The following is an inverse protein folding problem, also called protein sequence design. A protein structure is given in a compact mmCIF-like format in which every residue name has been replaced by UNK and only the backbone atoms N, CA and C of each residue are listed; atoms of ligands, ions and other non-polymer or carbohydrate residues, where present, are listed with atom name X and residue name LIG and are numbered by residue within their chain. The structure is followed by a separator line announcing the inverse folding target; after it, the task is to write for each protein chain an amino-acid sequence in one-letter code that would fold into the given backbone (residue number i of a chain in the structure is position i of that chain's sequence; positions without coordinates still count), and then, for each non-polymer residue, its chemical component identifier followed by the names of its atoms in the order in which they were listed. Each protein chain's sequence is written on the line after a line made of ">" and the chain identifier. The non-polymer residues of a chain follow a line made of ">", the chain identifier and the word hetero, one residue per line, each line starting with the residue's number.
data_IF_274163552432
#
_entry.id   IF_274163552432
#
_cell.length_a   1.000
_cell.length_b   1.000
_cell.length_c   1.000
_cell.angle_alpha   90.00
_cell.angle_beta   90.00
_cell.angle_gamma   90.00
#
_symmetry.space_group_name_H-M   'P 1'
#
loop_
_entity.id
_entity.type
_entity.pdbx_description
1 polymer ?
#
# COMPACT_ATOMS: atom_id res chain seq x y z
N UNK A 1 31.77 3.61 11.60
CA UNK A 1 32.22 1.98 11.27
C UNK A 1 31.85 1.45 10.86
N UNK A 2 30.82 1.32 9.79
CA UNK A 2 29.76 0.08 9.44
C UNK A 2 30.17 -0.36 8.19
N UNK A 3 31.45 -0.39 7.50
CA UNK A 3 31.91 -1.63 6.11
C UNK A 3 33.27 -2.30 6.66
N UNK A 4 33.39 -3.16 7.79
CA UNK A 4 34.53 -4.37 7.41
C UNK A 4 34.57 -4.92 6.80
N UNK A 5 33.52 -5.54 5.79
CA UNK A 5 33.37 -6.76 4.99
C UNK A 5 33.37 -6.15 3.73
N UNK A 6 34.12 -5.95 2.48
CA UNK A 6 33.55 -6.05 1.64
C UNK A 6 33.04 -6.91 0.83
N UNK A 7 32.67 -7.97 1.63
CA UNK A 7 31.38 -9.17 0.82
C UNK A 7 30.05 -9.10 1.26
N UNK A 8 29.98 -8.19 2.18
CA UNK A 8 28.80 -8.12 3.34
C UNK A 8 28.38 -6.52 2.48
N UNK A 9 29.32 -5.10 1.99
CA UNK A 9 29.08 -4.20 1.32
C UNK A 9 28.42 -4.35 -0.07
N UNK A 10 29.08 -5.50 -0.88
CA UNK A 10 29.05 -5.80 -1.97
C UNK A 10 27.35 -6.55 -2.08
N UNK A 11 26.90 -7.53 -1.26
CA UNK A 11 25.75 -8.68 -1.28
C UNK A 11 24.94 -7.19 -0.94
N UNK A 12 24.77 -5.83 0.12
CA UNK A 12 24.25 -4.83 0.33
C UNK A 12 23.33 -3.85 -0.93
N UNK A 13 24.62 -3.72 -1.97
CA UNK A 13 24.35 -3.06 -2.88
C UNK A 13 23.90 -3.75 -4.04
N UNK A 14 24.36 -5.30 -4.35
CA UNK A 14 23.38 -5.85 -5.48
C UNK A 14 22.18 -5.89 -5.04
N UNK A 15 21.81 -6.09 -3.72
CA UNK A 15 20.19 -6.44 -3.02
C UNK A 15 19.56 -4.87 -3.01
N UNK A 16 20.36 -3.82 -3.01
CA UNK A 16 19.58 -1.93 -3.02
C UNK A 16 19.49 -2.39 -4.90
N UNK A 17 20.62 -2.01 -6.11
CA UNK A 17 20.50 -2.07 -7.14
C UNK A 17 19.40 -3.46 -7.75
N UNK A 18 19.17 -4.40 -7.30
CA UNK A 18 17.93 -5.39 -7.74
C UNK A 18 16.33 -4.69 -7.48
N UNK A 19 16.70 -4.26 -6.17
CA UNK A 19 15.39 -3.56 -5.68
C UNK A 19 14.91 -2.09 -6.41
N UNK A 20 16.14 -1.35 -6.74
CA UNK A 20 15.84 -0.14 -8.08
C UNK A 20 15.85 -0.47 -9.22
N UNK A 21 15.72 -1.52 -9.36
CA UNK A 21 15.88 -1.93 -11.18
C UNK A 21 15.07 -1.92 -11.97
N UNK A 22 13.38 -1.75 -11.18
CA UNK A 22 12.25 -0.58 -12.29
C UNK A 22 12.54 0.65 -12.01
N UNK A 23 13.47 1.45 -11.16
CA UNK A 23 13.76 2.58 -11.73
C UNK A 23 14.46 3.37 -12.78
N UNK A 24 14.58 2.32 -13.19
CA UNK A 24 15.70 2.52 -14.34
C UNK A 24 14.72 2.84 -15.59
N UNK A 25 13.77 2.16 -15.64
CA UNK A 25 13.14 2.90 -16.65
C UNK A 25 12.06 4.62 -16.54
N UNK A 26 12.54 5.08 -17.59
CA UNK A 26 12.43 6.35 -17.79
C UNK A 26 11.11 7.32 -17.36
N UNK A 27 10.11 6.58 -17.80
CA UNK A 27 8.46 6.59 -17.49
C UNK A 27 7.93 6.74 -15.90
N UNK A 28 8.66 5.93 -15.25
CA UNK A 28 8.61 5.55 -13.60
C UNK A 28 9.06 6.60 -13.41
N UNK A 29 10.44 7.01 -13.50
CA UNK A 29 11.06 7.63 -12.84
C UNK A 29 10.40 8.89 -12.96
N UNK A 30 10.02 9.72 -14.21
CA UNK A 30 8.90 10.83 -14.53
C UNK A 30 7.97 10.85 -13.43
N UNK A 31 7.12 9.41 -13.62
CA UNK A 31 5.82 9.93 -12.70
C UNK A 31 6.47 9.44 -11.12
N UNK A 32 7.37 9.43 -10.61
CA UNK A 32 7.78 9.69 -9.21
C UNK A 32 8.84 10.77 -8.44
N UNK A 33 9.06 11.90 -9.47
CA UNK A 33 9.82 12.89 -9.91
C UNK A 33 8.99 13.86 -8.39
N UNK A 34 7.41 13.79 -8.81
CA UNK A 34 6.97 15.33 -7.68
C UNK A 34 5.80 13.97 -7.35
N UNK A 35 5.26 14.79 -6.48
CA UNK A 35 4.33 14.34 -5.54
C UNK A 35 3.13 14.81 -6.42
N UNK A 36 2.49 14.27 -7.15
CA UNK A 36 0.95 14.80 -7.45
C UNK A 36 -0.36 14.33 -7.34
N UNK A 37 0.12 13.26 -6.20
CA UNK A 37 -1.28 12.43 -5.62
C UNK A 37 -1.72 13.01 -4.59
N UNK A 38 -0.62 13.71 -3.91
CA UNK A 38 -0.97 14.65 -2.47
C UNK A 38 -1.98 13.43 -1.48
N UNK A 39 -1.72 12.39 -1.74
CA UNK A 39 -2.39 11.47 -0.56
C UNK A 39 -2.69 11.67 0.89
N UNK A 40 -2.09 12.79 1.45
CA UNK A 40 -1.91 13.12 3.01
C UNK A 40 -3.66 14.23 2.79
N UNK A 41 -3.84 14.94 1.37
CA UNK A 41 -5.18 15.28 1.74
C UNK A 41 -6.28 14.83 1.59
N UNK A 42 -6.54 13.66 0.91
CA UNK A 42 -7.51 12.64 0.81
C UNK A 42 -7.97 12.68 2.65
N UNK A 43 -9.01 12.85 2.91
CA UNK A 43 -10.14 12.59 3.78
C UNK A 43 -9.96 14.28 4.78
N UNK A 44 -9.64 15.27 4.02
CA UNK A 44 -9.90 16.30 4.40
C UNK A 44 -11.20 16.93 3.73
N UNK A 45 -11.25 16.48 2.66
CA UNK A 45 -12.37 16.91 1.96
C UNK A 45 -12.85 15.91 0.64
N UNK A 46 -14.20 15.91 0.63
CA UNK A 46 -14.57 14.93 -0.63
C UNK A 46 -13.60 14.69 -1.63
N UNK A 47 -12.83 14.09 -1.77
CA UNK A 47 -12.23 13.85 -3.17
C UNK A 47 -12.16 12.33 -3.58
N UNK A 48 -11.99 12.11 -4.96
CA UNK A 48 -11.98 10.46 -5.31
C UNK A 48 -10.69 10.30 -6.35
N UNK A 49 -9.75 9.49 -6.06
CA UNK A 49 -8.37 9.03 -6.35
C UNK A 49 -8.98 7.75 -6.85
N UNK A 50 -8.62 7.66 -8.59
CA UNK A 50 -8.49 6.69 -9.48
C UNK A 50 -7.10 5.81 -9.55
N UNK A 51 -6.84 4.72 -8.97
CA UNK A 51 -5.86 3.73 -9.72
C UNK A 51 -5.77 2.76 -10.70
N UNK A 52 -5.17 3.15 -11.77
CA UNK A 52 -5.69 1.94 -12.97
C UNK A 52 -4.42 1.56 -13.32
N UNK A 53 -4.27 0.44 -13.07
CA UNK A 53 -3.17 -0.49 -13.31
C UNK A 53 -3.73 -1.33 -14.64
N UNK A 54 -2.91 -1.89 -15.49
CA UNK A 54 -2.84 -3.48 -16.29
C UNK A 54 -3.61 -4.37 -15.77
N UNK A 55 -4.31 -5.32 -16.68
CA UNK A 55 -4.69 -6.66 -15.88
C UNK A 55 -3.27 -7.26 -16.38
N UNK A 56 -2.92 -7.45 -17.80
CA UNK A 56 -2.15 -8.26 -18.57
C UNK A 56 -0.67 -7.87 -17.96
N UNK A 57 -0.10 -6.85 -17.32
CA UNK A 57 1.19 -6.62 -16.96
C UNK A 57 1.11 -6.23 -15.85
N UNK A 58 2.29 -7.32 -14.74
CA UNK A 58 2.17 -6.84 -13.62
C UNK A 58 3.56 -6.02 -13.17
N UNK A 59 4.41 -6.07 -14.09
CA UNK A 59 5.67 -5.17 -13.38
C UNK A 59 5.23 -4.02 -12.75
N UNK A 60 4.55 -3.38 -12.55
CA UNK A 60 4.43 -2.15 -12.26
C UNK A 60 3.35 -2.23 -10.80
N UNK A 61 2.94 -3.77 -10.18
CA UNK A 61 1.91 -4.01 -9.25
C UNK A 61 2.53 -3.46 -8.02
N UNK A 62 3.44 -3.41 -8.13
CA UNK A 62 4.63 -3.06 -6.66
C UNK A 62 4.28 -1.39 -5.88
N UNK A 63 4.42 -0.60 -7.36
CA UNK A 63 3.57 0.62 -7.15
C UNK A 63 2.72 1.11 -6.25
N UNK A 64 1.29 0.28 -6.78
CA UNK A 64 0.01 0.71 -6.18
C UNK A 64 0.28 -0.03 -4.62
N UNK A 65 0.61 -1.32 -4.76
CA UNK A 65 1.16 -1.59 -2.99
C UNK A 65 2.11 -0.83 -2.17
N UNK A 66 3.01 -0.11 -2.91
CA UNK A 66 3.12 1.30 -2.27
C UNK A 66 2.44 2.37 -1.80
N UNK A 67 1.71 2.79 -3.19
CA UNK A 67 0.99 4.33 -2.64
C UNK A 67 0.13 3.67 -1.70
N UNK A 68 -0.63 2.00 -1.71
CA UNK A 68 -1.64 1.51 -0.26
C UNK A 68 -1.02 2.36 1.06
N UNK A 69 0.19 1.39 0.88
CA UNK A 69 1.19 1.20 2.18
C UNK A 69 1.70 2.84 3.03
N UNK A 70 1.92 3.63 1.97
CA UNK A 70 1.63 5.14 1.96
C UNK A 70 0.60 6.06 2.44
N UNK A 71 -0.85 5.77 1.43
CA UNK A 71 -2.08 6.23 1.97
C UNK A 71 -2.42 5.76 3.06
N UNK A 72 -2.15 4.30 3.81
CA UNK A 72 -2.95 3.74 5.05
C UNK A 72 -2.17 4.56 6.13
N UNK A 73 -0.63 4.68 6.03
CA UNK A 73 0.06 5.50 7.05
C UNK A 73 -0.03 6.77 7.25
N UNK A 74 0.28 7.51 6.26
CA UNK A 74 -0.58 9.14 5.54
C UNK A 74 -1.60 9.67 6.72
N UNK A 75 -2.99 8.55 5.99
CA UNK A 75 -3.96 8.71 7.00
C UNK A 75 -4.06 8.63 8.33
N UNK A 76 -3.60 7.18 8.22
CA UNK A 76 -3.60 7.25 9.98
C UNK A 76 -2.90 8.41 10.85
N UNK A 77 -1.55 8.73 10.50
CA UNK A 77 -0.87 9.79 11.53
C UNK A 77 -1.57 11.01 11.10
N UNK A 78 -1.97 11.50 10.05
CA UNK A 78 -2.64 12.63 10.08
C UNK A 78 -4.28 12.86 11.32
N UNK A 79 -4.53 11.79 10.89
CA UNK A 79 -5.88 11.21 11.81
C UNK A 79 -5.86 11.82 13.73
N UNK A 80 -4.28 10.76 13.33
CA UNK A 80 -3.64 10.89 15.10
C UNK A 80 -3.35 12.05 15.49
N UNK A 81 -2.32 12.88 14.50
CA UNK A 81 -1.65 14.46 14.85
C UNK A 81 -2.82 15.26 14.95
N UNK A 82 -3.48 15.21 13.58
CA UNK A 82 -4.06 16.76 13.58
C UNK A 82 -5.60 16.39 13.63
N UNK A 83 -6.35 15.76 13.45
CA UNK A 83 -7.56 15.50 14.14
C UNK A 83 -7.90 14.59 14.99
N UNK A 84 -7.08 14.52 16.30
CA UNK A 84 -7.76 13.67 17.69
C UNK A 84 -8.17 12.10 17.16
N UNK A 85 -7.34 11.60 16.05
CA UNK A 85 -7.76 10.13 16.20
C UNK A 85 -9.03 9.94 15.32
N UNK A 86 -10.10 10.92 13.89
CA UNK A 86 -11.04 10.36 13.27
C UNK A 86 -10.67 11.79 12.12
N UNK A 87 -10.69 11.26 10.74
CA UNK A 87 -10.57 11.94 9.60
C UNK A 87 -11.89 12.80 9.63
N UNK A 88 -11.76 13.86 9.13
CA UNK A 88 -13.21 14.74 8.90
C UNK A 88 -14.05 14.13 7.80
N UNK A 89 -13.61 13.59 7.16
CA UNK A 89 -14.59 12.95 5.96
C UNK A 89 -13.62 11.39 6.06
N UNK A 90 -14.77 10.44 5.88
CA UNK A 90 -14.53 9.31 5.23
C UNK A 90 -13.89 8.89 4.31
N UNK A 91 -12.34 8.03 4.38
CA UNK A 91 -12.00 7.77 3.24
C UNK A 91 -12.68 6.15 2.84
N UNK A 92 -13.09 5.89 2.09
CA UNK A 92 -13.06 4.15 1.30
C UNK A 92 -12.25 3.96 0.16
N UNK A 93 -11.49 2.80 0.83
CA UNK A 93 -11.08 2.24 -0.22
C UNK A 93 -11.14 1.10 -1.21
N UNK A 94 -11.70 1.19 -2.33
CA UNK A 94 -12.19 -0.01 -2.98
C UNK A 94 -10.79 -0.63 -3.60
N UNK A 95 -10.40 -1.73 -2.91
CA UNK A 95 -9.65 -2.41 -4.16
C UNK A 95 -9.99 -3.32 -5.02
N UNK A 96 -10.80 -3.07 -5.83
CA UNK A 96 -10.96 -4.40 -7.22
C UNK A 96 -9.48 -5.60 -7.37
N UNK A 97 -10.15 -6.78 -7.37
CA UNK A 97 -8.69 -7.60 -7.90
C UNK A 97 -7.65 -7.73 -7.01
N UNK A 98 -7.59 -7.14 -6.04
CA UNK A 98 -6.99 -7.66 -4.51
C UNK A 98 -5.82 -8.38 -4.74
N UNK A 99 -6.47 -9.32 -5.27
CA UNK A 99 -4.98 -10.63 -5.60
C UNK A 99 -3.88 -10.28 -7.08
N UNK A 100 -3.84 -9.48 -7.19
CA UNK A 100 -3.13 -8.63 -8.64
C UNK A 100 -2.17 -7.89 -8.23
N UNK A 101 -2.69 -7.11 -7.32
CA UNK A 101 -1.57 -5.70 -6.29
C UNK A 101 -0.56 -6.23 -5.52
N UNK A 102 -0.53 -7.68 -5.21
CA UNK A 102 0.91 -8.67 -4.58
C UNK A 102 0.27 -7.84 -3.15
N UNK A 103 1.25 -8.15 -2.36
CA UNK A 103 1.13 -7.86 -0.78
C UNK A 103 0.68 -6.53 -0.46
N UNK A 104 0.17 -5.91 0.12
CA UNK A 104 0.32 -4.68 0.91
C UNK A 104 0.97 -5.34 2.06
N UNK A 105 2.05 -4.86 2.60
CA UNK A 105 2.56 -4.74 3.90
C UNK A 105 1.68 -4.78 5.02
N UNK A 106 0.98 -5.54 6.40
CA UNK A 106 0.81 -5.60 7.62
C UNK A 106 -0.76 -5.41 6.78
N UNK A 107 -1.51 -5.21 6.55
CA UNK A 107 -3.03 -5.13 5.55
C UNK A 107 -3.83 -5.44 6.40
N UNK A 108 -3.26 -7.06 7.39
CA UNK A 108 -4.43 -7.29 8.62
C UNK A 108 -4.33 -6.77 9.96
N UNK A 109 -3.13 -6.19 10.11
CA UNK A 109 -3.46 -5.12 11.23
C UNK A 109 -3.91 -3.77 10.75
N UNK A 110 -3.52 -3.37 9.35
CA UNK A 110 -4.17 -2.21 9.43
C UNK A 110 -5.55 -2.34 9.57
N UNK A 111 -6.09 -3.08 9.19
CA UNK A 111 -7.61 -3.34 8.62
C UNK A 111 -7.93 -2.99 10.20
N UNK A 112 -7.67 -3.63 10.95
CA UNK A 112 -8.30 -3.88 12.40
C UNK A 112 -7.99 -2.26 12.97
N UNK A 113 -7.11 -1.53 12.62
CA UNK A 113 -6.83 -0.13 13.39
C UNK A 113 -7.58 0.91 12.90
N UNK A 114 -7.40 1.00 11.14
CA UNK A 114 -7.88 2.22 10.20
C UNK A 114 -9.68 2.55 10.52
N UNK A 115 -10.56 1.72 11.21
CA UNK A 115 -11.51 1.71 11.32
C UNK A 115 -11.98 3.10 12.57
N UNK A 116 -11.07 3.33 13.62
CA UNK A 116 -11.70 4.06 14.29
C UNK A 116 -11.06 5.50 13.95
N UNK A 117 -10.24 5.57 12.76
CA UNK A 117 -9.98 6.85 12.29
C UNK A 117 -10.75 7.42 10.98
N UNK A 118 -11.89 6.49 10.84
CA UNK A 118 -12.79 6.86 9.56
C UNK A 118 -12.04 6.52 8.34
N UNK A 119 -11.53 5.23 8.50
CA UNK A 119 -10.90 4.62 6.78
C UNK A 119 -11.62 3.29 6.73
N UNK A 120 -12.24 2.79 5.45
CA UNK A 120 -12.44 1.39 5.12
C UNK A 120 -12.17 0.77 4.52
N UNK A 121 -11.57 -0.21 4.16
CA UNK A 121 -11.15 -1.15 2.87
C UNK A 121 -12.20 -1.76 2.79
N UNK A 122 -12.49 -1.72 1.15
CA UNK A 122 -13.26 -2.68 0.66
C UNK A 122 -11.94 -3.97 -0.15
N UNK A 123 -12.33 -5.10 -0.46
CA UNK A 123 -11.27 -5.96 -1.16
C UNK A 123 -12.11 -7.19 -1.88
N UNK A 124 -12.10 -6.89 -3.29
CA UNK A 124 -12.52 -7.52 -3.95
C UNK A 124 -11.89 -8.67 -4.51
N UNK A 125 -12.11 -10.07 -4.79
CA UNK A 125 -11.28 -11.33 -4.29
C UNK A 125 -11.87 -12.39 -5.29
N UNK A 126 -11.52 -12.71 -6.29
CA UNK A 126 -12.33 -14.21 -6.96
C UNK A 126 -12.73 -15.28 -6.40
N UNK A 127 -11.56 -15.45 -5.44
CA UNK A 127 -11.60 -16.70 -4.84
C UNK A 127 -11.17 -16.02 -2.61
N UNK A 128 -11.56 -16.61 -2.17
CA UNK A 128 -10.90 -16.80 -0.31
C UNK A 128 -9.66 -17.90 -0.75
N UNK A 129 -9.28 -18.84 -1.40
CA UNK A 129 -7.90 -19.00 -1.49
C UNK A 129 -6.78 -18.02 -1.63
N UNK A 130 -7.21 -17.11 -2.82
CA UNK A 130 -6.36 -16.26 -3.08
C UNK A 130 -6.16 -15.03 -1.65
N UNK A 131 -6.95 -14.94 -1.26
CA UNK A 131 -6.32 -14.21 0.53
C UNK A 131 -5.60 -15.13 1.40
N UNK A 132 -5.78 -16.42 1.45
CA UNK A 132 -4.92 -16.71 1.95
C UNK A 132 -3.86 -17.20 1.42
N UNK A 133 -3.65 -17.13 0.38
CA UNK A 133 -2.08 -17.73 -0.17
C UNK A 133 -1.14 -16.36 0.17
N UNK A 134 -1.98 -14.89 -0.57
CA UNK A 134 -1.41 -13.50 -0.16
C UNK A 134 -0.97 -13.41 1.32
N UNK A 135 -2.06 -13.27 2.15
CA UNK A 135 -1.91 -12.76 3.50
C UNK A 135 -1.81 -14.17 4.67
N UNK A 136 -1.41 -15.25 3.99
CA UNK A 136 -1.52 -16.32 4.95
C UNK A 136 -2.67 -16.19 6.48
N UNK A 137 -3.73 -15.93 6.02
CA UNK A 137 -4.58 -15.32 6.91
C UNK A 137 -5.81 -16.93 6.97
N UNK A 138 -5.46 -17.20 8.70
CA UNK A 138 -6.53 -18.31 8.90
C UNK A 138 -7.76 -18.00 9.11
N UNK A 139 -8.53 -19.29 9.96
CA UNK A 139 -9.65 -19.65 9.31
C UNK A 139 -10.69 -18.28 10.92
N UNK A 140 -9.82 -17.84 11.97
CA UNK A 140 -9.93 -17.00 12.61
C UNK A 140 -9.70 -15.93 12.40
N UNK A 141 -9.35 -14.77 11.65
CA UNK A 141 -9.61 -13.79 10.79
C UNK A 141 -10.69 -13.12 10.07
N UNK A 142 -11.40 -14.20 9.03
CA UNK A 142 -12.82 -13.50 8.56
C UNK A 142 -13.87 -13.67 9.83
N UNK A 143 -14.06 -12.92 10.65
CA UNK A 143 -15.81 -12.42 10.50
C UNK A 143 -16.50 -11.52 9.62
N UNK A 144 -17.06 -11.79 8.80
CA UNK A 144 -17.95 -10.98 8.07
C UNK A 144 -18.65 -10.35 8.77
N UNK A 145 -18.15 -9.48 8.78
CA UNK A 145 -19.83 -7.92 9.48
C UNK A 145 -19.92 -7.50 8.17
N UNK A 146 -21.06 -7.62 8.09
CA UNK A 146 -22.15 -7.22 6.94
C UNK A 146 -22.24 -5.49 7.62
#
# INVERSE_FOLDING_TARGET
>A
MLFRSGKTAKSILISCGARLAPFDIQELRDLTVYDELQLDTLGDKKTALFLIMSDTDSTFNFLISMVYTQLFNLLCDKADDQYGGKLPVHVRCLIDECANIGQIPNLEKLVATIRSREISACLVLQAKSQLKAIYKIGRASCRERV
#
